data_IF_026404317287
#
_entry.id   IF_026404317287
#
_cell.length_a   1.000
_cell.length_b   1.000
_cell.length_c   1.000
_cell.angle_alpha   90.00
_cell.angle_beta   90.00
_cell.angle_gamma   90.00
#
_symmetry.space_group_name_H-M   'P 1'
#
loop_
_entity.id
_entity.type
_entity.pdbx_description
1 polymer ?
#
# COMPACT_ATOMS: atom_id res chain seq x y z
N UNK A 1 6.65 -4.82 -14.04
CA UNK A 1 7.39 -5.59 -12.74
C UNK A 1 6.71 -5.13 -11.35
N UNK A 2 6.52 -6.63 -11.24
CA UNK A 2 5.67 -6.79 -9.77
C UNK A 2 6.79 -6.66 -8.77
N UNK A 3 5.24 -6.43 -7.83
CA UNK A 3 5.92 -5.31 -6.35
C UNK A 3 4.98 -6.52 -5.53
N UNK A 4 5.91 -7.34 -5.13
CA UNK A 4 5.50 -8.30 -3.87
C UNK A 4 5.74 -7.38 -2.46
N UNK A 5 5.29 -7.93 -1.14
CA UNK A 5 5.96 -7.55 0.20
C UNK A 5 5.25 -8.14 1.82
N UNK A 6 5.44 -7.46 2.34
CA UNK A 6 4.81 -7.57 3.74
C UNK A 6 5.60 -7.26 4.86
N UNK A 7 4.46 -6.52 5.42
CA UNK A 7 4.59 -5.99 6.77
C UNK A 7 3.48 -5.93 7.89
N UNK A 8 3.88 -5.29 8.86
CA UNK A 8 3.22 -5.25 10.16
C UNK A 8 2.71 -3.52 10.44
N UNK A 9 1.52 -3.28 10.72
CA UNK A 9 1.36 -1.91 11.59
C UNK A 9 0.29 -2.12 12.08
N UNK A 10 -0.05 -1.13 13.00
CA UNK A 10 -1.49 -1.20 14.18
C UNK A 10 -2.60 -1.89 13.95
N UNK A 11 -3.16 -2.59 12.48
CA UNK A 11 -4.17 -3.09 12.20
C UNK A 11 -3.45 -4.93 11.95
N UNK A 12 -2.39 -4.96 11.88
CA UNK A 12 -1.58 -6.10 11.79
C UNK A 12 -1.01 -6.86 10.71
N UNK A 13 -0.74 -7.61 10.59
CA UNK A 13 0.16 -8.15 9.73
C UNK A 13 -0.38 -8.32 8.02
N UNK A 14 0.41 -7.90 7.23
CA UNK A 14 -0.27 -7.35 5.72
C UNK A 14 0.76 -8.04 4.64
N UNK A 15 -0.01 -8.41 3.73
CA UNK A 15 0.72 -8.49 2.46
C UNK A 15 0.55 -7.24 1.79
N UNK A 16 1.23 -7.39 0.60
CA UNK A 16 1.32 -6.52 -0.88
C UNK A 16 1.47 -6.99 -1.69
N UNK A 17 0.74 -7.11 -2.98
CA UNK A 17 0.86 -7.33 -4.26
C UNK A 17 0.23 -6.61 -5.50
N UNK A 18 1.19 -6.22 -6.71
CA UNK A 18 0.96 -4.85 -7.31
C UNK A 18 1.93 -4.81 -8.53
N UNK A 19 1.82 -4.29 -9.41
CA UNK A 19 2.87 -3.60 -10.29
C UNK A 19 3.34 -2.34 -10.41
N UNK A 20 4.78 -1.91 -10.34
CA UNK A 20 5.02 -1.21 -11.03
C UNK A 20 5.37 -0.69 -12.59
N UNK A 21 5.14 -0.02 -13.21
CA UNK A 21 5.56 0.55 -14.44
C UNK A 21 6.16 1.51 -15.02
N UNK A 22 6.96 1.50 -15.64
CA UNK A 22 8.46 2.41 -15.91
C UNK A 22 7.84 3.33 -16.80
N UNK A 23 6.60 3.03 -17.90
CA UNK A 23 6.22 3.89 -18.63
C UNK A 23 5.73 5.23 -17.96
N UNK A 24 5.04 4.67 -16.85
CA UNK A 24 3.74 5.91 -16.30
C UNK A 24 4.41 6.16 -15.04
N UNK A 25 5.40 6.04 -14.58
CA UNK A 25 6.15 6.13 -12.84
C UNK A 25 5.36 5.71 -11.90
N UNK A 26 4.30 4.92 -12.63
CA UNK A 26 2.79 4.63 -11.33
C UNK A 26 3.69 3.34 -10.51
N UNK A 27 3.45 3.40 -9.19
CA UNK A 27 3.34 2.33 -8.55
C UNK A 27 1.64 1.65 -8.22
N UNK A 28 0.62 0.44 -7.98
CA UNK A 28 -0.28 0.42 -7.64
C UNK A 28 -0.34 -1.18 -6.74
N UNK A 29 -0.44 -1.36 -6.08
CA UNK A 29 -0.79 -2.60 -5.20
C UNK A 29 -1.99 -2.25 -4.08
N UNK A 30 -2.32 -4.15 -3.99
CA UNK A 30 -3.33 -4.04 -2.83
C UNK A 30 -2.75 -4.65 -1.59
N UNK A 31 -3.11 -3.78 -0.52
CA UNK A 31 -2.68 -4.27 1.08
C UNK A 31 -3.73 -5.29 1.68
N UNK A 32 -3.55 -5.96 1.30
CA UNK A 32 -4.56 -7.57 2.69
C UNK A 32 -4.11 -7.84 3.64
N UNK A 33 -4.69 -7.48 5.20
CA UNK A 33 -4.32 -8.11 6.18
C UNK A 33 -4.64 -9.30 6.62
N UNK A 34 -4.04 -9.74 7.04
CA UNK A 34 -4.12 -11.66 7.27
C UNK A 34 -4.63 -11.59 8.67
N UNK A 35 -6.16 -12.92 8.12
CA UNK A 35 -6.73 -12.75 9.40
C UNK A 35 -6.62 -13.32 10.78
N UNK A 36 -5.55 -13.97 10.58
CA UNK A 36 -4.72 -14.94 11.67
C UNK A 36 -4.11 -14.38 12.57
N UNK A 37 -3.69 -12.45 12.03
CA UNK A 37 -2.93 -11.88 13.23
C UNK A 37 -3.63 -10.16 12.79
N UNK A 38 -4.73 -10.18 12.92
CA UNK A 38 -5.48 -9.03 13.03
C UNK A 38 -6.01 -8.43 14.22
N UNK A 39 -5.86 -7.04 14.48
CA UNK A 39 -5.92 -6.83 16.11
C UNK A 39 -7.42 -6.89 16.23
N UNK A 40 -8.31 -6.40 15.27
CA UNK A 40 -9.75 -6.79 15.00
C UNK A 40 -10.60 -7.84 14.47
N UNK A 41 -11.04 -8.71 14.65
CA UNK A 41 -11.71 -10.15 13.62
C UNK A 41 -12.11 -9.14 12.21
N UNK A 42 -12.90 -7.83 12.36
CA UNK A 42 -13.47 -7.05 11.14
C UNK A 42 -12.55 -6.77 10.06
N UNK A 43 -11.20 -6.62 10.86
CA UNK A 43 -9.84 -6.33 9.71
C UNK A 43 -9.51 -7.26 9.01
N UNK A 44 -9.93 -8.78 9.51
CA UNK A 44 -9.64 -10.02 8.44
C UNK A 44 -10.20 -9.52 6.98
N UNK A 45 -9.04 -9.86 5.74
CA UNK A 45 -9.22 -9.76 4.70
C UNK A 45 -9.80 -8.42 4.36
N UNK A 46 -9.21 -7.49 4.65
CA UNK A 46 -9.07 -5.86 4.75
C UNK A 46 -8.46 -5.71 3.31
N UNK A 47 -8.90 -4.60 2.47
CA UNK A 47 -8.41 -4.25 1.22
C UNK A 47 -7.88 -3.10 1.17
N UNK A 48 -6.87 -2.54 1.06
CA UNK A 48 -6.19 -1.51 1.14
C UNK A 48 -6.10 -0.77 -0.35
N UNK A 49 -6.05 -0.16 -1.45
CA UNK A 49 -5.63 -0.17 -2.65
C UNK A 49 -4.87 0.89 -2.42
N UNK A 50 -3.59 1.10 -3.08
CA UNK A 50 -2.42 1.97 -3.18
C UNK A 50 -1.87 2.62 -4.33
N UNK A 51 -1.99 3.66 -4.56
CA UNK A 51 -1.58 4.13 -6.08
C UNK A 51 -0.64 5.26 -5.65
N UNK A 52 0.59 5.27 -5.98
CA UNK A 52 1.27 6.02 -5.82
C UNK A 52 2.27 6.43 -7.39
N UNK A 53 2.59 7.92 -7.47
CA UNK A 53 3.69 7.91 -8.64
C UNK A 53 4.42 8.54 -8.01
N UNK A 54 5.53 8.23 -8.73
CA UNK A 54 7.45 8.57 -8.45
C UNK A 54 7.18 10.38 -8.59
N UNK A 55 7.45 10.76 -7.64
CA UNK A 55 8.06 12.40 -7.37
C UNK A 55 9.18 12.74 -7.72
N UNK A 56 10.12 12.59 -9.33
CA UNK A 56 11.14 12.71 -8.88
C UNK A 56 12.08 14.37 -8.01
N UNK A 57 11.49 15.24 -8.06
CA UNK A 57 11.93 16.22 -7.38
C UNK A 57 12.03 16.05 -5.95
N UNK A 58 11.41 15.53 -5.24
CA UNK A 58 11.49 15.07 -4.41
C UNK A 58 11.58 13.68 -3.38
N UNK A 59 12.35 12.96 -4.58
CA UNK A 59 12.48 11.19 -4.78
C UNK A 59 11.76 10.34 -3.78
N UNK A 60 10.76 10.23 -4.18
CA UNK A 60 9.29 9.69 -3.29
C UNK A 60 8.21 9.19 -3.91
N UNK A 61 7.75 8.28 -3.84
CA UNK A 61 6.43 8.34 -4.64
C UNK A 61 5.14 8.49 -3.64
N UNK A 62 4.19 9.20 -4.13
CA UNK A 62 3.39 9.98 -3.48
C UNK A 62 1.83 9.43 -4.34
N UNK A 63 0.62 9.17 -3.74
CA UNK A 63 -0.50 9.34 -4.14
C UNK A 63 -1.41 8.75 -2.93
N UNK A 64 -2.64 8.20 -3.58
CA UNK A 64 -3.31 8.25 -2.46
C UNK A 64 -3.80 6.64 -2.14
N UNK A 65 -4.58 6.39 -1.48
CA UNK A 65 -4.80 5.04 -0.61
C UNK A 65 -6.41 5.13 -0.95
N UNK A 66 -7.28 3.63 -1.20
CA UNK A 66 -8.46 3.97 -1.27
C UNK A 66 -9.09 2.83 -0.35
N UNK A 67 -9.67 2.65 0.72
CA UNK A 67 -10.57 1.15 1.54
C UNK A 67 -12.06 1.55 1.14
N UNK A 68 -12.28 0.25 1.22
CA UNK A 68 -14.00 -0.37 0.61
C UNK A 68 -14.76 0.03 2.00
N UNK A 69 -14.11 0.25 3.18
CA UNK A 69 -14.89 0.13 4.43
C UNK A 69 -15.12 2.16 4.99
N UNK A 70 -14.24 2.47 4.59
CA UNK A 70 -13.89 4.05 4.44
C UNK A 70 -14.08 4.99 3.60
N UNK A 71 -15.03 6.02 3.96
CA UNK A 71 -15.11 6.64 2.47
C UNK A 71 -13.82 8.02 2.60
N UNK A 72 -12.86 7.89 3.51
CA UNK A 72 -11.97 8.74 3.58
C UNK A 72 -10.65 7.98 2.54
N UNK A 73 -10.11 8.63 1.77
CA UNK A 73 -9.17 8.62 0.64
C UNK A 73 -7.78 9.60 0.94
N UNK A 74 -6.86 8.74 1.87
CA UNK A 74 -5.59 9.76 2.40
C UNK A 74 -4.60 9.83 1.57
N UNK A 75 -3.65 10.50 1.89
CA UNK A 75 -2.09 10.76 1.22
C UNK A 75 -1.28 9.95 1.57
N UNK A 76 -1.11 8.87 1.11
CA UNK A 76 -0.05 8.17 1.17
C UNK A 76 1.46 8.17 0.45
N UNK A 77 2.56 7.79 0.99
CA UNK A 77 3.90 8.62 0.51
C UNK A 77 4.66 7.44 1.07
N UNK A 78 5.47 6.77 -0.09
CA UNK A 78 6.79 5.77 0.16
C UNK A 78 7.87 6.12 -0.19
N UNK A 79 8.77 6.24 0.84
CA UNK A 79 10.14 6.70 0.73
C UNK A 79 11.19 5.51 0.22
N UNK A 80 12.13 5.23 -0.49
CA UNK A 80 13.28 4.66 -0.58
C UNK A 80 14.28 4.39 0.66
N UNK A 81 14.00 3.53 1.55
CA UNK A 81 15.68 3.70 2.49
C UNK A 81 16.25 2.68 2.38
N UNK A 82 17.39 3.32 1.26
CA UNK A 82 18.52 2.67 0.77
C UNK A 82 19.27 2.43 2.08
N UNK A 83 19.51 0.57 2.01
CA UNK A 83 20.68 -0.13 2.67
C UNK A 83 21.72 -0.06 1.38
#
# INVERSE_FOLDING_TARGET
MTVIGSGIDDMGDFIINGFYSYITNRIAFTKTYRSENTIEPMDANRKIVVQLIWNIQEKRFQGKWYDDRVSDNGKFDLTYDGV
#
